data_IF_663632009201
#
_entry.id   IF_663632009201
#
_cell.length_a   1.000
_cell.length_b   1.000
_cell.length_c   1.000
_cell.angle_alpha   90.00
_cell.angle_beta   90.00
_cell.angle_gamma   90.00
#
_symmetry.space_group_name_H-M   'P 1'
#
loop_
_entity.id
_entity.type
_entity.pdbx_description
1 polymer ?
#
# COMPACT_ATOMS: atom_id res chain seq x y z
N UNK A 1 9.87 3.22 0.08
CA UNK A 1 8.42 3.81 0.29
C UNK A 1 7.79 2.91 -0.77
N UNK A 2 6.80 2.76 -1.32
CA UNK A 2 6.14 1.53 -2.46
C UNK A 2 5.40 2.79 -3.40
N UNK A 3 5.09 2.32 -4.78
CA UNK A 3 4.98 2.96 -5.62
C UNK A 3 4.59 2.22 -7.11
N UNK A 4 3.74 2.72 -7.85
CA UNK A 4 3.04 1.17 -8.86
C UNK A 4 3.64 2.03 -10.12
N UNK A 5 4.36 1.50 -10.96
CA UNK A 5 4.69 1.94 -12.26
C UNK A 5 5.50 0.95 -13.32
N UNK A 6 4.96 1.36 -14.34
CA UNK A 6 5.71 0.64 -15.52
C UNK A 6 6.69 0.68 -15.95
N UNK A 7 7.60 -0.39 -16.29
CA UNK A 7 8.72 -0.52 -16.60
C UNK A 7 9.57 0.73 -17.20
N UNK A 8 8.98 1.16 -18.14
CA UNK A 8 9.16 2.25 -19.03
C UNK A 8 9.71 3.52 -18.05
N UNK A 9 8.70 3.65 -16.85
CA UNK A 9 8.79 4.88 -16.23
C UNK A 9 9.73 4.78 -15.10
N UNK A 10 10.89 3.75 -14.80
CA UNK A 10 11.68 2.90 -13.88
C UNK A 10 12.85 4.62 -13.67
N UNK A 11 13.13 5.29 -14.89
CA UNK A 11 14.61 6.45 -14.65
C UNK A 11 13.68 7.49 -14.07
N UNK A 12 12.71 7.75 -14.46
CA UNK A 12 11.69 9.01 -13.51
C UNK A 12 11.18 8.64 -11.94
N UNK A 13 11.09 7.59 -11.94
CA UNK A 13 10.64 6.97 -10.66
C UNK A 13 12.62 7.55 -9.72
N UNK A 14 13.07 7.20 -10.26
CA UNK A 14 14.55 6.92 -9.63
C UNK A 14 14.57 8.64 -9.39
N UNK A 15 15.11 9.14 -10.56
CA UNK A 15 15.06 10.99 -10.53
C UNK A 15 14.74 11.35 -9.49
N UNK A 16 12.90 11.15 -9.34
CA UNK A 16 11.89 11.69 -8.33
C UNK A 16 12.42 11.33 -6.77
N UNK A 17 13.12 9.85 -6.79
CA UNK A 17 13.81 9.35 -5.53
C UNK A 17 14.84 10.29 -5.09
N UNK A 18 16.03 10.42 -6.01
CA UNK A 18 17.34 11.42 -6.06
C UNK A 18 16.60 12.71 -5.51
N UNK A 19 15.60 13.13 -5.83
CA UNK A 19 15.21 14.67 -5.78
C UNK A 19 14.70 15.04 -4.25
N UNK A 20 14.18 14.02 -3.88
CA UNK A 20 13.67 13.99 -2.44
C UNK A 20 14.11 12.79 -1.57
N UNK A 21 15.51 12.47 -1.88
CA UNK A 21 16.39 11.26 -0.54
C UNK A 21 15.16 9.91 -0.14
N UNK A 22 15.13 9.44 -1.26
CA UNK A 22 14.26 8.33 -1.45
C UNK A 22 15.22 7.25 -1.68
N UNK A 23 15.67 6.24 -0.79
CA UNK A 23 16.74 5.53 -1.13
C UNK A 23 16.10 4.33 -1.99
N UNK A 24 14.90 3.48 -1.60
CA UNK A 24 14.56 2.59 -2.53
C UNK A 24 12.92 3.10 -2.21
N UNK A 25 12.90 2.02 -3.31
CA UNK A 25 11.21 1.88 -3.90
C UNK A 25 10.85 0.07 -4.14
N UNK A 26 9.59 -0.19 -3.61
CA UNK A 26 8.71 -1.43 -3.96
C UNK A 26 7.97 -1.40 -5.39
N UNK A 27 8.30 -1.30 -6.09
CA UNK A 27 7.14 -1.59 -7.67
C UNK A 27 6.23 -2.87 -6.97
N UNK A 28 4.76 -2.32 -7.24
CA UNK A 28 3.60 -3.24 -6.74
C UNK A 28 3.53 -3.32 -8.10
N UNK A 29 3.33 -2.98 -9.74
CA UNK A 29 3.21 -3.31 -10.85
C UNK A 29 3.80 -4.39 -10.62
N UNK A 30 4.57 -5.29 -10.72
CA UNK A 30 5.36 -6.44 -11.14
C UNK A 30 5.22 -7.09 -12.25
N UNK A 31 3.55 -7.56 -12.21
CA UNK A 31 2.66 -8.49 -13.12
C UNK A 31 3.32 -10.10 -12.75
N UNK A 32 3.36 -10.85 -13.33
CA UNK A 32 3.75 -12.40 -13.31
C UNK A 32 4.06 -13.04 -14.31
N UNK A 33 4.73 -13.78 -13.85
CA UNK A 33 5.56 -14.70 -15.00
C UNK A 33 5.24 -14.98 -15.99
N UNK A 34 5.97 -14.22 -17.12
CA UNK A 34 5.60 -14.25 -18.84
C UNK A 34 4.71 -13.22 -19.02
N UNK A 35 4.21 -12.73 -18.31
CA UNK A 35 2.98 -11.39 -18.63
C UNK A 35 3.28 -9.95 -17.59
N UNK A 36 4.52 -9.35 -17.43
CA UNK A 36 5.18 -8.06 -17.14
C UNK A 36 6.46 -8.07 -16.27
N UNK A 37 6.35 -9.23 -15.64
CA UNK A 37 7.25 -9.51 -14.70
C UNK A 37 8.53 -9.48 -15.18
N UNK A 38 9.42 -9.92 -16.18
CA UNK A 38 10.85 -10.26 -16.59
C UNK A 38 11.02 -8.67 -17.44
N UNK A 39 10.13 -7.84 -17.74
CA UNK A 39 10.26 -6.47 -18.01
C UNK A 39 11.01 -5.43 -17.23
N UNK A 40 9.67 -5.78 -15.79
CA UNK A 40 10.03 -5.03 -14.25
C UNK A 40 11.57 -5.57 -13.99
N UNK A 41 11.42 -6.74 -13.84
CA UNK A 41 13.01 -6.92 -13.44
C UNK A 41 14.34 -6.39 -14.27
N UNK A 42 13.91 -6.54 -15.58
CA UNK A 42 15.44 -5.74 -16.15
C UNK A 42 15.10 -4.31 -16.28
N UNK A 43 13.84 -3.77 -15.88
CA UNK A 43 14.27 -2.60 -15.87
C UNK A 43 14.88 -2.45 -14.48
N UNK A 44 14.16 -2.95 -13.03
CA UNK A 44 15.07 -2.85 -11.91
C UNK A 44 16.69 -3.06 -11.82
N UNK A 45 16.45 -3.91 -12.67
CA UNK A 45 18.05 -4.40 -13.01
C UNK A 45 19.01 -3.67 -13.49
N UNK A 46 18.40 -2.20 -13.95
CA UNK A 46 19.43 -1.06 -14.48
C UNK A 46 19.43 -0.18 -13.27
N UNK A 47 19.30 -0.09 -12.10
CA UNK A 47 18.89 0.46 -11.01
C UNK A 47 19.09 -0.21 -9.58
N UNK A 48 20.37 -1.11 -9.47
CA UNK A 48 20.37 -1.83 -8.78
C UNK A 48 20.45 -1.27 -7.07
N UNK A 49 19.96 -2.30 -5.97
CA UNK A 49 19.60 -1.47 -4.66
C UNK A 49 18.53 -0.61 -4.46
N UNK A 50 17.81 0.38 -5.45
CA UNK A 50 17.06 1.04 -5.39
C UNK A 50 15.68 0.90 -5.82
N UNK A 51 15.38 -0.16 -7.19
CA UNK A 51 13.97 -0.62 -7.35
C UNK A 51 14.13 -2.49 -6.79
N UNK A 52 13.08 -2.30 -6.12
CA UNK A 52 12.52 -3.79 -5.63
C UNK A 52 11.14 -3.98 -6.39
N UNK A 53 11.24 -5.40 -6.91
CA UNK A 53 9.79 -5.70 -7.94
C UNK A 53 9.04 -6.64 -6.76
N UNK A 54 7.92 -6.45 -6.93
CA UNK A 54 7.08 -7.56 -6.20
C UNK A 54 5.99 -7.89 -7.16
N UNK A 55 5.87 -9.49 -7.16
CA UNK A 55 4.83 -10.11 -8.04
C UNK A 55 3.61 -9.85 -7.67
N UNK A 56 2.68 -9.66 -8.84
CA UNK A 56 0.98 -10.03 -8.75
C UNK A 56 0.93 -11.24 -8.39
N UNK A 57 -0.61 -11.43 -8.99
CA UNK A 57 -1.04 -12.92 -9.12
C UNK A 57 -2.00 -12.58 -10.05
N UNK A 58 -2.19 -13.85 -11.18
CA UNK A 58 -3.34 -13.84 -12.23
C UNK A 58 -4.61 -14.46 -11.54
N UNK A 59 -5.21 -13.02 -11.41
CA UNK A 59 -7.24 -13.13 -11.10
C UNK A 59 -7.91 -13.70 -11.73
N UNK A 60 -7.21 -13.91 -13.29
CA UNK A 60 -8.38 -14.64 -14.08
C UNK A 60 -8.23 -16.38 -13.69
N UNK A 61 -7.23 -17.02 -13.05
CA UNK A 61 -7.33 -18.08 -12.61
C UNK A 61 -8.41 -18.64 -12.05
N UNK A 62 -8.81 -18.04 -10.80
CA UNK A 62 -9.84 -18.53 -10.01
C UNK A 62 -11.35 -19.06 -11.30
N UNK A 63 -11.20 -17.76 -11.93
CA UNK A 63 -12.03 -18.40 -12.96
C UNK A 63 -12.18 -19.72 -14.12
N UNK A 64 -11.07 -20.38 -13.47
CA UNK A 64 -10.38 -21.34 -14.59
C UNK A 64 -10.91 -22.98 -13.94
N UNK A 65 -11.63 -22.35 -12.42
CA UNK A 65 -11.99 -23.75 -11.35
C UNK A 65 -11.07 -23.75 -10.73
N UNK A 66 -11.83 -24.98 -9.97
CA UNK A 66 -10.53 -25.31 -8.57
C UNK A 66 -9.51 -25.55 -8.87
N UNK A 67 -8.23 -25.41 -7.90
CA UNK A 67 -7.40 -25.62 -7.22
C UNK A 67 -6.44 -24.53 -7.94
N UNK A 68 -6.72 -23.40 -8.30
CA UNK A 68 -6.25 -22.25 -8.63
C UNK A 68 -5.21 -21.74 -7.62
N UNK A 69 -5.44 -21.96 -6.42
CA UNK A 69 -4.38 -21.04 -5.36
C UNK A 69 -3.69 -21.82 -5.48
N UNK A 70 -3.43 -23.65 -5.83
CA UNK A 70 -2.19 -24.24 -5.93
C UNK A 70 -1.53 -23.58 -7.16
N UNK A 71 -1.91 -23.34 -8.21
CA UNK A 71 -1.58 -22.53 -9.94
C UNK A 71 -0.95 -21.33 -9.70
N UNK A 72 -1.72 -20.26 -8.85
CA UNK A 72 -1.42 -19.44 -8.26
C UNK A 72 0.04 -19.53 -7.21
N UNK A 73 0.13 -20.38 -6.58
CA UNK A 73 1.08 -20.31 -5.03
C UNK A 73 2.55 -21.13 -6.52
N UNK A 74 2.25 -22.07 -7.59
CA UNK A 74 3.52 -22.35 -7.78
C UNK A 74 4.11 -20.95 -9.47
N UNK A 75 3.13 -19.88 -9.76
CA UNK A 75 3.12 -19.15 -10.52
C UNK A 75 4.15 -17.99 -9.57
N UNK A 76 3.65 -17.86 -8.21
CA UNK A 76 4.82 -17.29 -7.07
C UNK A 76 6.07 -18.02 -6.83
N UNK A 77 6.30 -19.17 -6.95
CA UNK A 77 7.80 -19.68 -6.78
C UNK A 77 8.23 -19.53 -8.24
N UNK A 78 7.61 -19.30 -8.99
CA UNK A 78 8.55 -19.20 -10.63
C UNK A 78 8.49 -17.11 -10.19
N UNK A 79 7.81 -16.51 -10.12
CA UNK A 79 8.60 -15.00 -9.71
C UNK A 79 9.57 -14.73 -8.28
N UNK A 80 9.31 -15.83 -7.97
CA UNK A 80 10.62 -15.92 -6.80
C UNK A 80 12.12 -16.17 -7.63
N UNK A 81 11.76 -17.50 -8.03
CA UNK A 81 13.40 -17.52 -9.10
C UNK A 81 13.57 -16.87 -10.33
N UNK A 82 13.06 -16.04 -10.61
CA UNK A 82 12.89 -15.12 -11.40
C UNK A 82 13.39 -13.99 -10.95
N UNK A 83 13.55 -13.66 -9.76
CA UNK A 83 13.93 -12.25 -8.85
C UNK A 83 12.69 -11.57 -8.24
N UNK A 84 11.53 -11.88 -8.08
CA UNK A 84 10.58 -10.80 -7.70
C UNK A 84 11.10 -11.30 -6.13
N UNK A 85 10.86 -10.08 -5.23
CA UNK A 85 11.19 -9.89 -3.66
C UNK A 85 9.88 -10.12 -2.39
N UNK A 86 8.74 -9.91 -3.07
CA UNK A 86 7.71 -10.01 -2.45
C UNK A 86 6.27 -9.81 -3.11
N UNK A 87 4.93 -10.56 -2.61
CA UNK A 87 3.90 -10.62 -3.13
C UNK A 87 2.85 -9.37 -3.58
N UNK A 88 2.32 -8.62 -4.18
CA UNK A 88 1.04 -7.71 -4.00
C UNK A 88 -0.09 -8.38 -3.97
N UNK A 89 -1.47 -7.98 -3.48
CA UNK A 89 -2.64 -8.36 -3.08
C UNK A 89 -3.43 -6.94 -3.13
N UNK A 90 -3.69 -6.73 -4.32
CA UNK A 90 -4.16 -5.35 -4.65
C UNK A 90 -6.36 -5.57 -3.96
N UNK A 91 -6.08 -4.53 -3.81
CA UNK A 91 -7.40 -3.93 -3.45
C UNK A 91 -9.07 -4.61 -4.16
N UNK A 92 -8.79 -5.60 -5.42
CA UNK A 92 -9.72 -5.66 -6.39
C UNK A 92 -10.22 -7.15 -5.16
N UNK A 93 -9.41 -7.72 -4.56
CA UNK A 93 -9.53 -8.85 -3.48
C UNK A 93 -10.81 -8.90 -2.42
N UNK A 94 -11.55 -9.23 -2.26
CA UNK A 94 -12.75 -8.84 -1.84
C UNK A 94 -13.62 -8.02 -1.96
N UNK A 95 -13.57 -7.10 -3.21
CA UNK A 95 -14.38 -6.35 -3.77
C UNK A 95 -14.88 -6.30 -5.33
N UNK A 96 -13.74 -7.12 -6.27
CA UNK A 96 -14.11 -7.16 -7.41
C UNK A 96 -13.76 -8.40 -8.30
N UNK A 97 -12.26 -9.21 -7.61
CA UNK A 97 -12.44 -10.57 -8.18
C UNK A 97 -13.05 -11.69 -7.88
N UNK A 98 -13.42 -12.64 -8.58
CA UNK A 98 -14.65 -13.40 -9.41
C UNK A 98 -14.13 -14.68 -9.41
N UNK A 99 -14.75 -15.98 -8.80
CA UNK A 99 -14.66 -17.26 -9.28
C UNK A 99 -15.36 -17.50 -10.89
N UNK A 100 -14.94 -18.74 -11.26
CA UNK A 100 -15.24 -19.20 -12.41
C UNK A 100 -17.30 -19.10 -12.27
N UNK A 101 -17.67 -18.79 -10.98
CA UNK A 101 -19.38 -19.07 -10.79
C UNK A 101 -20.05 -17.95 -10.58
N UNK A 102 -19.20 -16.50 -10.72
CA UNK A 102 -19.18 -15.38 -10.32
C UNK A 102 -19.22 -14.96 -8.93
N UNK A 103 -19.39 -16.30 -8.24
CA UNK A 103 -19.19 -15.47 -6.83
C UNK A 103 -18.01 -14.84 -6.25
N UNK A 104 -17.66 -13.34 -5.66
CA UNK A 104 -16.91 -12.94 -4.95
C UNK A 104 -15.78 -13.71 -4.45
N UNK A 105 -14.67 -13.46 -4.72
CA UNK A 105 -13.48 -13.92 -3.48
C UNK A 105 -13.10 -13.18 -2.88
N UNK A 106 -13.25 -13.77 -1.52
CA UNK A 106 -12.80 -13.12 -0.56
C UNK A 106 -11.82 -12.72 -0.05
N UNK A 107 -11.12 -11.63 1.03
CA UNK A 107 -9.60 -11.76 1.51
C UNK A 107 -9.51 -12.98 2.18
N UNK A 108 -10.09 -13.80 2.94
CA UNK A 108 -10.65 -14.92 3.87
C UNK A 108 -10.29 -16.26 2.76
N UNK A 109 -10.73 -16.52 1.75
CA UNK A 109 -10.61 -17.21 0.76
C UNK A 109 -10.24 -18.09 1.21
N UNK A 110 -10.06 -19.47 1.22
CA UNK A 110 -9.52 -20.63 1.56
C UNK A 110 -8.60 -21.59 0.87
N UNK A 111 -9.43 -21.14 -0.62
CA UNK A 111 -8.52 -21.92 -1.53
C UNK A 111 -7.56 -21.01 -1.84
N UNK A 112 -7.07 -19.69 -1.48
CA UNK A 112 -6.18 -18.78 -1.36
C UNK A 112 -4.88 -19.53 -0.77
N UNK A 113 -5.57 -20.18 0.20
CA UNK A 113 -4.25 -20.19 1.28
C UNK A 113 -3.01 -20.99 0.60
N UNK A 114 -2.42 -22.07 -0.12
CA UNK A 114 -1.15 -21.84 -0.89
C UNK A 114 -0.33 -20.72 -0.94
N UNK A 115 -0.99 -19.90 -1.58
CA UNK A 115 -0.49 -18.53 -2.22
C UNK A 115 -0.01 -17.72 -0.52
N UNK A 116 -0.16 -17.78 0.65
CA UNK A 116 0.32 -17.26 1.60
C UNK A 116 1.63 -18.34 2.31
N UNK A 117 0.92 -19.72 2.18
CA UNK A 117 2.12 -20.94 2.72
C UNK A 117 3.19 -20.60 1.56
N UNK A 118 3.12 -20.45 0.43
CA UNK A 118 4.38 -19.88 -0.47
C UNK A 118 4.95 -19.40 -0.20
N UNK A 119 4.36 -18.22 0.05
CA UNK A 119 4.68 -16.56 0.44
C UNK A 119 5.53 -16.68 1.33
N UNK A 120 5.17 -17.53 2.50
CA UNK A 120 5.89 -17.87 3.94
C UNK A 120 7.38 -18.80 3.73
N UNK A 121 7.30 -19.70 2.73
CA UNK A 121 7.99 -21.03 2.47
C UNK A 121 9.46 -19.95 1.69
N UNK A 122 9.05 -18.85 1.09
CA UNK A 122 9.75 -18.34 0.35
C UNK A 122 10.68 -17.08 0.75
N UNK A 123 10.11 -16.94 2.34
CA UNK A 123 10.27 -15.67 2.70
C UNK A 123 9.83 -14.03 2.29
N UNK A 124 9.27 -14.38 1.03
CA UNK A 124 8.46 -13.39 0.63
C UNK A 124 7.18 -12.79 1.11
N UNK A 125 7.77 -11.04 1.50
CA UNK A 125 6.37 -10.42 2.21
C UNK A 125 5.21 -10.10 1.31
N UNK A 126 4.19 -10.24 2.11
CA UNK A 126 3.31 -10.18 1.34
C UNK A 126 2.35 -8.73 1.69
N UNK A 127 2.07 -7.74 0.57
CA UNK A 127 1.46 -5.97 0.36
C UNK A 127 0.23 -6.23 0.16
N UNK A 128 -0.88 -6.38 1.78
CA UNK A 128 -1.98 -6.37 1.17
C UNK A 128 -2.94 -5.24 0.91
N UNK A 129 -3.59 -4.80 0.04
CA UNK A 129 -4.69 -3.49 0.28
C UNK A 129 -6.30 -4.23 0.48
N UNK A 130 -6.74 -3.99 1.22
CA UNK A 130 -8.10 -4.92 0.85
C UNK A 130 -9.39 -3.57 1.06
N UNK A 131 -8.90 -2.61 1.58
CA UNK A 131 -10.11 -1.69 1.44
C UNK A 131 -9.58 -0.43 0.89
N UNK A 132 -10.05 0.69 0.64
CA UNK A 132 -10.34 2.27 0.63
C UNK A 132 -10.41 3.08 2.08
N UNK A 133 -10.05 4.27 1.79
CA UNK A 133 -10.65 4.75 2.90
C UNK A 133 -12.13 5.05 3.14
N UNK A 134 -12.28 4.64 4.71
CA UNK A 134 -13.94 4.34 4.80
C UNK A 134 -15.09 5.21 4.31
N UNK A 135 -14.53 6.49 3.74
CA UNK A 135 -15.71 7.38 2.85
C UNK A 135 -16.12 6.86 1.54
N UNK A 136 -15.04 6.12 0.77
CA UNK A 136 -15.33 5.65 -0.40
C UNK A 136 -16.93 4.14 -0.19
N UNK A 137 -17.23 3.90 1.03
CA UNK A 137 -18.38 2.98 1.45
C UNK A 137 -19.64 3.95 1.63
N UNK A 138 -19.33 5.41 1.95
CA UNK A 138 -19.99 5.97 2.32
C UNK A 138 -20.76 7.14 0.96
N UNK A 139 -22.52 7.35 1.10
CA UNK A 139 -22.57 8.29 -0.28
C UNK A 139 -21.67 9.12 -0.43
N UNK A 140 -21.91 9.48 -1.80
CA UNK A 140 -20.93 10.74 -1.94
C UNK A 140 -21.76 12.04 -1.91
N UNK A 141 -22.28 12.34 -0.91
CA UNK A 141 -22.45 13.56 -0.43
C UNK A 141 -21.85 14.69 -0.38
N UNK A 142 -22.11 16.09 -0.47
CA UNK A 142 -21.47 17.10 -0.03
C UNK A 142 -20.56 16.83 1.51
N UNK A 143 -21.22 16.18 2.38
CA UNK A 143 -20.85 16.34 3.54
C UNK A 143 -20.05 14.46 3.64
N UNK A 144 -19.83 14.18 2.71
CA UNK A 144 -18.63 12.99 2.97
C UNK A 144 -17.59 13.81 2.36
N UNK A 145 -16.45 13.47 3.31
CA UNK A 145 -14.65 14.06 3.98
C UNK A 145 -14.15 14.13 2.61
N UNK A 146 -14.09 13.01 1.69
CA UNK A 146 -14.04 12.48 0.37
C UNK A 146 -14.55 12.95 -0.76
N UNK A 147 -15.89 14.30 -0.74
CA UNK A 147 -17.00 14.31 -1.60
C UNK A 147 -15.91 14.72 -3.08
N UNK A 148 -15.09 15.66 -2.79
CA UNK A 148 -14.33 16.14 -4.01
C UNK A 148 -13.43 15.42 -5.00
N UNK A 149 -12.94 14.24 -4.19
CA UNK A 149 -12.58 13.23 -5.11
C UNK A 149 -13.36 12.60 -5.49
N UNK A 150 -14.32 11.97 -4.64
CA UNK A 150 -15.45 11.43 -5.45
C UNK A 150 -16.05 11.50 -6.35
N UNK A 151 -16.23 13.23 -6.05
CA UNK A 151 -17.12 13.92 -7.51
C UNK A 151 -15.91 14.03 -8.80
N UNK A 152 -14.29 13.95 -8.70
CA UNK A 152 -13.64 14.13 -9.52
C UNK A 152 -13.73 12.26 -10.24
N UNK A 153 -13.39 11.26 -9.17
CA UNK A 153 -13.22 9.74 -9.61
C UNK A 153 -14.34 9.76 -9.16
N UNK A 154 -15.64 9.17 -9.60
CA UNK A 154 -16.68 8.43 -9.30
C UNK A 154 -16.76 7.11 -9.01
N UNK A 155 -15.80 6.67 -10.52
CA UNK A 155 -15.03 4.99 -10.49
C UNK A 155 -14.50 4.38 -8.77
N UNK A 156 -14.03 5.37 -7.74
CA UNK A 156 -13.58 4.91 -6.54
C UNK A 156 -14.67 4.96 -5.57
N UNK A 157 -16.03 5.28 -5.83
CA UNK A 157 -17.00 5.27 -5.18
C UNK A 157 -17.39 3.41 -5.55
N UNK A 158 -17.53 3.22 -3.65
CA UNK A 158 -18.05 1.12 -3.05
C UNK A 158 -19.17 1.70 -2.58
N UNK A 159 -19.59 3.18 -2.23
CA UNK A 159 -21.37 2.89 -1.99
C UNK A 159 -22.40 2.21 -2.53
N UNK A 160 -22.97 0.91 -2.13
CA UNK A 160 -23.91 0.24 -2.46
C UNK A 160 -23.64 -1.07 -3.23
N UNK A 161 -22.22 -0.61 -3.65
CA UNK A 161 -21.06 -1.64 -4.70
C UNK A 161 -20.38 -2.80 -4.61
N UNK A 162 -19.95 -2.86 -3.23
CA UNK A 162 -19.01 -3.41 -2.31
C UNK A 162 -19.47 -4.16 -1.13
N UNK A 163 -19.32 -5.36 -0.68
CA UNK A 163 -19.44 -5.79 0.70
C UNK A 163 -18.77 -4.84 1.98
N UNK A 164 -19.72 -4.41 3.10
CA UNK A 164 -19.37 -3.70 4.02
C UNK A 164 -18.27 -3.55 4.40
N UNK A 165 -17.53 -2.67 4.81
CA UNK A 165 -15.89 -2.20 4.62
C UNK A 165 -15.63 -3.06 5.84
N UNK A 166 -16.61 -3.03 7.20
CA UNK A 166 -16.22 -4.27 8.33
C UNK A 166 -15.93 -6.14 7.78
N UNK A 167 -17.09 -6.01 7.05
CA UNK A 167 -16.57 -7.70 6.70
C UNK A 167 -15.24 -7.72 5.98
N UNK A 168 -14.72 -6.59 5.33
CA UNK A 168 -13.59 -6.91 4.68
C UNK A 168 -11.70 -6.55 5.80
N UNK A 169 -12.46 -5.70 6.79
CA UNK A 169 -10.89 -5.69 7.41
C UNK A 169 -11.50 -6.83 8.82
N UNK A 170 -12.84 -7.64 8.86
CA UNK A 170 -12.58 -8.84 9.52
C UNK A 170 -11.72 -9.52 8.77
N UNK A 171 -12.26 -10.02 7.57
CA UNK A 171 -11.55 -10.76 6.37
C UNK A 171 -9.90 -10.78 6.12
N UNK A 172 -9.51 -9.68 6.30
CA UNK A 172 -7.90 -9.22 6.63
C UNK A 172 -7.53 -10.05 7.40
N UNK A 173 -7.96 -10.06 8.92
CA UNK A 173 -7.50 -10.22 10.32
C UNK A 173 -7.14 -11.76 10.42
N UNK A 174 -8.47 -12.53 9.65
CA UNK A 174 -8.82 -13.74 9.94
C UNK A 174 -7.79 -14.57 8.58
N UNK A 175 -6.98 -13.58 7.41
CA UNK A 175 -6.22 -13.94 7.17
C UNK A 175 -4.81 -14.14 7.41
N UNK A 176 -4.73 -12.84 8.32
CA UNK A 176 -3.08 -12.38 9.24
C UNK A 176 -3.15 -14.14 10.33
N UNK A 177 -4.32 -13.76 10.99
CA UNK A 177 -4.42 -15.07 11.74
C UNK A 177 -3.90 -15.90 11.15
N UNK A 178 -4.17 -16.77 9.93
CA UNK A 178 -4.20 -18.39 9.43
C UNK A 178 -2.97 -18.65 9.20
N UNK A 179 -2.04 -17.68 9.05
CA UNK A 179 -0.67 -17.46 8.16
C UNK A 179 0.16 -17.22 8.91
N UNK A 180 0.62 -17.69 10.62
CA UNK A 180 1.23 -16.65 11.62
C UNK A 180 2.63 -17.01 10.98
N UNK A 181 3.35 -17.79 9.89
CA UNK A 181 4.47 -17.57 9.31
C UNK A 181 4.84 -16.47 8.21
N UNK A 182 3.56 -16.10 7.51
CA UNK A 182 3.72 -15.27 6.72
C UNK A 182 3.97 -14.00 6.55
N UNK A 183 4.66 -12.91 6.55
CA UNK A 183 5.08 -11.76 6.61
C UNK A 183 3.98 -10.66 6.30
N UNK A 184 3.04 -10.10 6.59
CA UNK A 184 1.92 -9.21 6.24
C UNK A 184 2.49 -7.91 6.31
N UNK A 185 2.55 -7.53 5.36
CA UNK A 185 2.54 -5.19 4.95
C UNK A 185 1.01 -4.92 4.84
N UNK A 186 0.18 -4.54 5.99
CA UNK A 186 -0.99 -3.78 5.58
C UNK A 186 -1.33 -2.63 5.06
N UNK A 187 -1.11 -2.17 3.99
CA UNK A 187 -0.96 -1.03 3.07
C UNK A 187 -2.10 0.06 3.49
N UNK A 188 -1.54 1.18 3.81
CA UNK A 188 -2.59 2.01 3.91
C UNK A 188 -2.86 2.24 5.56
N UNK A 189 -2.04 2.27 6.54
CA UNK A 189 -2.59 2.43 7.93
C UNK A 189 -3.30 1.18 8.61
N UNK A 190 -2.83 -0.08 7.70
CA UNK A 190 -3.49 -1.37 8.22
C UNK A 190 -4.77 -1.12 7.66
N UNK A 191 -4.93 -0.55 6.07
CA UNK A 191 -6.72 -0.39 5.59
C UNK A 191 -7.72 0.29 6.38
N UNK A 192 -7.23 0.99 7.75
CA UNK A 192 -8.40 1.64 8.68
C UNK A 192 -7.49 2.46 9.33
N UNK A 193 -7.18 3.58 8.48
CA UNK A 193 -6.42 4.84 9.42
C UNK A 193 -7.73 6.06 9.77
N UNK A 194 -8.96 5.66 9.60
CA UNK A 194 -10.18 6.21 10.32
C UNK A 194 -9.95 5.20 11.50
N UNK A 195 -9.68 4.33 12.41
CA UNK A 195 -9.99 3.67 13.13
C UNK A 195 -8.41 3.12 14.02
N UNK A 196 -7.32 3.99 14.57
CA UNK A 196 -6.15 3.59 14.77
C UNK A 196 -5.94 2.85 16.21
N UNK A 197 -6.87 3.06 16.84
CA UNK A 197 -6.87 2.01 17.81
C UNK A 197 -7.34 0.64 17.17
N UNK A 198 -7.86 -0.12 16.07
CA UNK A 198 -7.90 -1.02 15.41
C UNK A 198 -6.49 -1.51 15.24
N UNK A 199 -6.10 -0.77 14.57
CA UNK A 199 -4.42 -0.70 14.17
C UNK A 199 -3.80 -1.41 15.06
N UNK A 200 -3.64 -0.35 16.01
CA UNK A 200 -2.91 -0.74 17.06
C UNK A 200 -3.15 -2.15 17.88
N UNK A 201 -4.23 -2.19 18.21
CA UNK A 201 -5.04 -3.74 18.63
C UNK A 201 -4.37 -4.95 17.58
N UNK A 202 -4.18 -4.82 15.98
CA UNK A 202 -3.55 -5.77 15.08
C UNK A 202 -2.61 -5.97 15.67
N UNK A 203 -1.56 -4.72 15.80
CA UNK A 203 -0.16 -5.03 15.41
C UNK A 203 0.15 -5.60 16.59
N UNK A 204 -0.78 -5.90 17.93
CA UNK A 204 -0.17 -6.03 19.51
C UNK A 204 -0.15 -7.10 19.26
N UNK A 205 -1.63 -7.84 18.65
CA UNK A 205 -2.19 -9.00 17.97
C UNK A 205 -1.54 -10.36 17.68
N UNK A 206 -1.08 -9.40 16.36
CA UNK A 206 0.16 -9.80 15.27
C UNK A 206 1.27 -9.88 14.91
N UNK A 207 1.91 -10.72 15.48
CA UNK A 207 3.39 -10.74 15.22
C UNK A 207 3.75 -10.53 13.93
N UNK A 208 3.63 -11.26 12.90
CA UNK A 208 3.36 -11.30 11.53
C UNK A 208 2.96 -9.93 10.97
N UNK A 209 2.56 -9.09 11.28
CA UNK A 209 1.77 -7.75 10.86
C UNK A 209 2.24 -6.97 10.94
N UNK A 210 2.86 -6.31 10.24
CA UNK A 210 3.80 -4.79 9.30
C UNK A 210 2.47 -4.01 9.15
N UNK A 211 2.16 -2.57 8.82
CA UNK A 211 1.60 -1.89 7.75
C UNK A 211 2.70 -0.50 7.43
N UNK A 212 2.25 0.07 6.96
CA UNK A 212 2.82 1.37 5.56
C UNK A 212 1.58 2.55 6.23
N UNK A 213 2.74 3.82 6.00
CA UNK A 213 1.80 4.95 6.31
C UNK A 213 1.34 5.60 4.77
N UNK A 214 1.29 4.88 3.83
CA UNK A 214 1.34 5.32 2.38
C UNK A 214 -0.27 5.88 2.33
N UNK A 215 -0.41 7.41 1.50
CA UNK A 215 -1.52 8.04 1.50
C UNK A 215 -2.32 8.06 2.70
N UNK A 216 -1.96 8.20 3.72
CA UNK A 216 -2.91 8.32 4.62
C UNK A 216 -2.43 9.42 5.78
N UNK A 217 -1.83 10.23 5.00
CA UNK A 217 -1.49 11.27 6.30
C UNK A 217 -2.75 11.99 6.35
N UNK A 218 -3.56 12.60 6.11
CA UNK A 218 -4.86 13.38 5.86
C UNK A 218 -5.89 13.08 7.02
N UNK A 219 -6.19 11.18 6.92
CA UNK A 219 -6.60 10.64 8.00
C UNK A 219 -5.95 10.45 9.49
N UNK A 220 -5.18 10.37 8.83
CA UNK A 220 -3.92 9.96 10.43
C UNK A 220 -3.62 11.61 11.00
N UNK A 221 -3.59 12.47 10.34
CA UNK A 221 -3.75 14.18 10.93
C UNK A 221 -4.89 14.15 11.48
N UNK A 222 -6.33 14.06 11.03
CA UNK A 222 -7.51 14.33 11.92
C UNK A 222 -7.33 13.48 13.23
N UNK A 223 -6.87 12.59 13.81
CA UNK A 223 -6.43 12.42 14.85
C UNK A 223 -5.95 13.44 16.10
N UNK A 224 -5.54 13.25 17.38
CA UNK A 224 -4.91 13.97 18.03
C UNK A 224 -3.33 13.58 17.76
N UNK A 225 -2.57 14.35 17.95
CA UNK A 225 -1.22 14.82 17.31
C UNK A 225 -0.71 13.26 18.95
N UNK A 226 -0.57 13.90 19.24
CA UNK A 226 -0.25 12.96 20.56
C UNK A 226 -0.38 11.34 20.79
N UNK A 227 -1.75 11.51 20.68
CA UNK A 227 -1.97 10.04 20.40
C UNK A 227 -1.79 9.10 19.34
N UNK A 228 -1.14 9.66 17.95
CA UNK A 228 -0.94 9.55 16.72
C UNK A 228 0.56 9.03 17.19
N UNK A 229 1.66 9.86 17.43
CA UNK A 229 3.22 9.84 17.72
C UNK A 229 2.80 8.63 18.79
N UNK A 230 2.21 8.72 19.96
CA UNK A 230 2.33 7.79 20.76
C UNK A 230 2.00 6.44 20.24
N UNK A 231 1.15 6.00 19.72
CA UNK A 231 0.65 5.06 18.46
C UNK A 231 2.02 4.23 17.85
N UNK A 232 2.07 5.38 16.53
CA UNK A 232 3.46 5.03 16.50
C UNK A 232 4.67 4.86 16.99
N UNK A 233 5.27 5.45 17.84
CA UNK A 233 6.31 5.32 18.81
C UNK A 233 6.31 4.40 19.09
N UNK A 234 5.54 3.89 19.95
CA UNK A 234 5.00 2.11 20.52
C UNK A 234 5.10 1.22 19.34
N UNK A 235 5.21 1.32 18.35
CA UNK A 235 5.08 0.36 17.45
C UNK A 235 5.89 0.60 16.08
N UNK A 236 6.94 1.25 16.29
CA UNK A 236 7.88 1.76 15.17
C UNK A 236 8.64 1.08 14.58
N UNK A 237 8.54 -0.40 14.81
CA UNK A 237 9.81 -1.31 14.20
C UNK A 237 8.99 -2.26 13.34
N UNK A 238 7.58 -1.65 13.50
CA UNK A 238 6.16 -2.68 12.72
C UNK A 238 5.59 -1.68 11.19
N UNK A 239 6.76 -0.31 11.38
CA UNK A 239 5.49 0.52 10.49
C UNK A 239 6.29 0.90 9.21
N UNK A 240 6.41 0.99 8.44
CA UNK A 240 7.36 1.41 7.02
C UNK A 240 6.66 2.91 6.67
N UNK A 241 7.63 3.68 6.01
CA UNK A 241 6.82 4.84 5.50
C UNK A 241 6.86 4.44 3.93
N UNK A 242 5.38 4.90 3.35
CA UNK A 242 5.10 4.58 2.36
C UNK A 242 4.72 5.69 1.98
N UNK A 243 4.34 6.17 0.15
CA UNK A 243 3.81 7.31 -0.84
C UNK A 243 2.63 7.01 -0.92
N UNK A 244 2.74 5.95 -2.01
CA UNK A 244 1.45 5.46 -2.33
C UNK A 244 1.71 6.08 -4.06
N UNK A 245 2.81 6.30 -4.56
CA UNK A 245 2.50 7.29 -6.11
C UNK A 245 2.65 6.00 -7.15
N UNK A 246 1.81 6.38 -8.04
CA UNK A 246 1.45 5.63 -9.53
C UNK A 246 2.28 6.50 -10.11
N UNK A 247 2.60 5.92 -11.51
CA UNK A 247 3.25 6.44 -12.69
C UNK A 247 2.77 5.81 -13.61
N UNK A 248 1.77 6.60 -14.53
CA UNK A 248 2.02 5.97 -16.16
C UNK A 248 2.91 6.13 -16.98
N UNK A 249 2.37 5.63 -18.22
CA UNK A 249 3.95 5.33 -19.18
C UNK A 249 3.96 7.07 -20.11
N UNK A 250 3.71 8.12 -19.84
CA UNK A 250 3.54 9.35 -20.27
C UNK A 250 4.53 9.94 -19.08
N UNK A 251 5.38 10.75 -19.38
CA UNK A 251 6.34 11.65 -18.74
C UNK A 251 5.34 12.70 -17.47
N UNK A 252 3.93 13.06 -17.60
CA UNK A 252 3.60 13.32 -17.11
C UNK A 252 2.50 12.68 -16.24
N UNK A 253 2.11 11.74 -16.40
CA UNK A 253 1.61 10.80 -15.74
C UNK A 253 2.21 10.45 -14.39
N UNK A 254 1.35 10.87 -13.49
CA UNK A 254 1.97 10.77 -11.75
C UNK A 254 0.54 11.31 -11.08
N UNK A 255 0.05 9.97 -10.20
CA UNK A 255 -0.91 10.60 -8.92
C UNK A 255 0.09 10.34 -7.52
N UNK A 256 0.02 10.92 -7.11
CA UNK A 256 0.10 11.53 -5.12
C UNK A 256 -0.75 10.66 -4.74
N UNK A 257 -0.39 9.70 -4.02
CA UNK A 257 -1.49 8.87 -3.25
C UNK A 257 -3.44 8.84 -3.99
N UNK A 258 -3.30 9.82 -4.80
CA UNK A 258 -4.92 9.92 -5.13
C UNK A 258 -4.40 10.36 -6.81
N UNK A 259 -5.46 10.49 -8.12
CA UNK A 259 -5.33 10.75 -8.84
C UNK A 259 -5.85 12.38 -8.73
N UNK A 260 -5.16 13.45 -9.31
CA UNK A 260 -5.91 14.80 -9.41
C UNK A 260 -6.41 14.85 -10.11
N UNK A 261 -7.01 16.04 -10.96
CA UNK A 261 -8.06 16.41 -12.08
C UNK A 261 -6.96 16.87 -13.29
N UNK A 262 -5.91 17.32 -13.23
CA UNK A 262 -5.04 17.22 -13.87
C UNK A 262 -3.56 16.70 -13.83
N UNK A 263 -2.59 16.35 -14.42
CA UNK A 263 -1.06 15.54 -13.96
C UNK A 263 -0.79 16.71 -12.54
N UNK A 264 0.40 16.40 -11.78
CA UNK A 264 0.50 17.12 -10.87
C UNK A 264 1.97 18.21 -11.21
N UNK A 265 1.90 19.98 -10.91
CA UNK A 265 2.62 20.21 -11.05
C UNK A 265 4.05 19.71 -9.92
N UNK A 266 5.36 20.46 -10.55
CA UNK A 266 6.50 20.52 -9.51
C UNK A 266 6.27 21.18 -7.80
N UNK A 267 5.65 22.04 -7.67
CA UNK A 267 5.01 22.56 -6.66
C UNK A 267 4.00 21.32 -5.38
N UNK A 268 2.97 20.74 -6.87
CA UNK A 268 2.21 19.73 -5.86
C UNK A 268 3.08 18.67 -5.33
N UNK A 269 4.13 18.03 -6.28
CA UNK A 269 4.68 17.43 -6.18
C UNK A 269 6.12 17.94 -4.70
N UNK A 270 6.13 19.25 -4.82
CA UNK A 270 7.10 19.29 -3.37
C UNK A 270 6.12 19.48 -2.15
N UNK A 271 5.52 20.07 -2.00
CA UNK A 271 4.05 20.05 -1.42
C UNK A 271 3.36 18.86 -0.83
N UNK A 272 3.34 17.56 -2.00
CA UNK A 272 3.40 16.24 -1.48
C UNK A 272 4.40 15.51 -0.18
N UNK A 273 5.76 15.56 -0.32
CA UNK A 273 6.78 15.28 0.16
C UNK A 273 7.34 16.34 1.55
N UNK A 274 6.94 17.55 1.07
CA UNK A 274 7.24 18.22 2.06
C UNK A 274 6.25 18.16 3.73
N UNK A 275 5.07 18.19 2.94
CA UNK A 275 3.70 18.66 4.30
C UNK A 275 4.04 16.83 4.71
N UNK A 276 4.38 15.79 3.94
CA UNK A 276 4.66 14.23 4.71
C UNK A 276 5.72 14.69 5.88
N UNK A 277 6.93 15.33 4.67
CA UNK A 277 8.04 15.35 6.16
C UNK A 277 7.49 15.92 7.46
N UNK A 278 6.96 17.29 7.28
CA UNK A 278 6.27 18.28 8.12
C UNK A 278 5.63 17.46 9.56
N UNK A 279 4.39 16.54 8.97
CA UNK A 279 3.38 15.90 8.99
C UNK A 279 4.40 14.64 10.75
N UNK A 280 5.48 14.59 9.83
CA UNK A 280 6.13 13.21 10.83
C UNK A 280 7.12 13.80 12.00
N UNK A 281 7.93 14.65 11.21
CA UNK A 281 9.17 15.22 11.68
C UNK A 281 9.07 16.42 12.78
N UNK A 282 7.98 17.09 12.96
CA UNK A 282 7.45 18.59 13.51
C UNK A 282 6.66 18.13 14.12
N UNK A 283 6.14 19.18 15.06
CA UNK A 283 5.01 19.65 15.88
C UNK A 283 4.35 21.17 15.27
N UNK A 284 4.72 21.11 13.87
CA UNK A 284 4.03 22.30 13.50
C UNK A 284 2.31 22.25 13.80
N UNK A 285 1.52 22.92 13.70
CA UNK A 285 -0.18 23.03 14.11
C UNK A 285 -0.80 23.39 12.81
N UNK A 286 -2.16 23.23 12.02
CA UNK A 286 -2.87 23.70 11.38
C UNK A 286 -2.36 23.72 9.68
N UNK A 287 -1.52 22.94 9.32
CA UNK A 287 -0.97 22.87 7.75
C UNK A 287 -1.84 22.10 7.10
N UNK A 288 -1.56 22.47 5.63
CA UNK A 288 -2.18 21.57 4.32
C UNK A 288 -1.97 20.02 4.52
N UNK A 289 -2.46 18.95 4.55
CA UNK A 289 -2.23 17.92 4.42
C UNK A 289 -1.24 17.46 2.96
N UNK A 290 -0.76 16.47 2.59
CA UNK A 290 -0.22 15.91 1.01
C UNK A 290 -0.78 15.83 -0.21
N UNK A 291 -2.28 15.40 0.01
CA UNK A 291 -3.17 15.58 -1.13
C UNK A 291 -4.35 16.12 -0.85
N UNK A 292 -4.58 17.15 -1.30
CA UNK A 292 -5.76 18.23 -0.98
C UNK A 292 -7.08 17.57 -1.75
N UNK A 293 -6.99 17.02 -2.87
CA UNK A 293 -8.37 16.32 -3.14
C UNK A 293 -9.10 15.31 -2.20
N UNK A 294 -8.22 14.85 -1.26
CA UNK A 294 -8.69 13.81 -0.54
C UNK A 294 -9.58 14.85 0.51
N UNK A 295 -9.04 16.23 0.90
CA UNK A 295 -10.07 16.41 1.78
C UNK A 295 -9.86 18.20 2.00
N UNK A 296 -10.67 18.85 3.26
CA UNK A 296 -10.17 20.08 2.81
C UNK A 296 -10.10 20.47 4.00
N UNK A 297 -9.42 19.52 5.42
CA UNK A 297 -9.06 19.91 6.59
C UNK A 297 -7.57 20.21 6.57
N UNK A 298 -7.24 20.49 8.12
CA UNK A 298 -5.58 20.77 7.92
C UNK A 298 -5.41 20.15 9.30
N UNK A 299 -4.09 19.43 9.20
CA UNK A 299 -3.18 18.31 9.96
C UNK A 299 -2.30 19.15 10.65
N UNK A 300 -1.70 18.35 12.31
CA UNK A 300 -1.14 18.84 12.61
C UNK A 300 -0.01 17.33 12.92
N UNK A 301 1.62 18.15 12.78
CA UNK A 301 2.66 17.32 12.78
C UNK A 301 2.41 16.50 14.44
N UNK A 302 3.29 15.62 14.47
CA UNK A 302 3.44 14.33 15.85
C UNK A 302 4.77 14.89 16.39
N UNK A 303 6.04 15.14 15.52
CA UNK A 303 6.72 15.33 15.91
C UNK A 303 7.72 14.30 16.17
N UNK A 304 7.86 13.57 15.92
CA UNK A 304 8.67 11.86 15.96
C UNK A 304 9.78 11.51 16.10
N UNK A 305 10.49 11.07 16.89
CA UNK A 305 11.52 11.01 17.09
C UNK A 305 12.66 10.62 16.56
N UNK A 306 13.79 11.19 16.33
CA UNK A 306 14.99 10.58 15.30
C UNK A 306 15.16 8.88 15.09
N UNK A 307 15.36 8.39 16.32
CA UNK A 307 15.24 7.21 16.52
C UNK A 307 13.96 6.40 15.61
N UNK A 308 12.98 6.98 15.81
CA UNK A 308 11.35 6.21 15.39
C UNK A 308 11.41 6.66 13.88
N UNK A 309 12.03 7.94 14.01
CA UNK A 309 11.92 7.96 11.69
C UNK A 309 13.26 7.24 11.14
N UNK A 310 14.36 6.97 11.55
CA UNK A 310 15.31 6.29 11.51
C UNK A 310 14.09 5.00 10.99
N UNK A 311 13.64 4.38 12.09
CA UNK A 311 13.22 2.91 11.45
C UNK A 311 12.17 2.49 10.59
N UNK A 312 11.18 4.05 10.55
CA UNK A 312 9.98 3.72 9.63
C UNK A 312 10.66 4.37 7.94
N UNK A 313 11.85 4.92 7.95
CA UNK A 313 12.39 5.42 6.63
C UNK A 313 12.78 4.73 6.25
N UNK A 314 13.99 3.54 7.16
CA UNK A 314 14.75 2.63 6.11
C UNK A 314 14.90 1.54 7.08
N UNK A 315 15.04 1.50 8.36
CA UNK A 315 16.01 0.01 9.19
C UNK A 315 14.55 -0.54 9.02
N UNK A 316 13.36 -0.54 9.54
CA UNK A 316 12.45 -1.83 8.96
C UNK A 316 12.63 -2.25 7.37
N UNK A 317 12.58 -1.26 6.75
CA UNK A 317 12.63 -1.84 5.43
C UNK A 317 13.55 -2.92 5.01
N UNK A 318 15.16 -2.47 5.47
CA UNK A 318 16.02 -2.90 5.56
C UNK A 318 15.76 -4.69 5.87
N UNK A 319 15.64 -4.48 7.31
CA UNK A 319 15.71 -5.95 8.41
C UNK A 319 14.58 -6.77 7.69
N UNK A 320 13.03 -6.14 7.15
CA UNK A 320 11.73 -6.94 7.30
C UNK A 320 11.83 -7.23 5.52
N UNK A 321 11.80 -5.88 4.64
CA UNK A 321 11.44 -5.98 3.19
C UNK A 321 12.94 -6.63 2.31
N UNK A 322 14.05 -7.02 3.18
CA UNK A 322 15.59 -7.13 2.45
C UNK A 322 16.46 -6.02 1.70
N UNK A 323 15.64 -4.84 1.64
CA UNK A 323 15.51 -3.63 0.49
C UNK A 323 17.26 -3.23 1.48
N UNK A 324 17.84 -3.35 0.38
CA UNK A 324 19.11 -2.39 0.83
C UNK A 324 19.08 -0.66 1.12
N UNK A 325 19.42 -0.37 2.63
CA UNK A 325 19.86 1.02 3.03
C UNK A 325 20.76 1.71 1.83
N UNK A 326 20.22 2.55 1.33
CA UNK A 326 21.23 3.25 0.74
C UNK A 326 22.66 3.58 1.69
#
# INVERSE_FOLDING_TARGET
>A
MHARFPAEAAPRVVELMDRYGIGAVINLSGGVPGRGLEEQLKAAARFPGRIVVYAGLDWFEPTRGRGYGARMAASLARAHQLGARGLEIPRGLGIGFRNGQGDLLRVDEPELDPVFEKAAELGMPVMIETGAPMAFWLAPLASNERYEELKAHPELSLFGQAPPWESLFLALERRIARHPKCTFVSAHFGNASEHPARVAAMLDKYPNLYIDIAGRIPEMGRHPAAEMKKLISDRADRIFFGSDLAFGRNAKDIALSSAGLVPPSDDEIKHFFSSTWRYLETSDKGFGHPTPIQGKWKVNGIGLSSSVLAKIYGENAARVLKVSAP
#
